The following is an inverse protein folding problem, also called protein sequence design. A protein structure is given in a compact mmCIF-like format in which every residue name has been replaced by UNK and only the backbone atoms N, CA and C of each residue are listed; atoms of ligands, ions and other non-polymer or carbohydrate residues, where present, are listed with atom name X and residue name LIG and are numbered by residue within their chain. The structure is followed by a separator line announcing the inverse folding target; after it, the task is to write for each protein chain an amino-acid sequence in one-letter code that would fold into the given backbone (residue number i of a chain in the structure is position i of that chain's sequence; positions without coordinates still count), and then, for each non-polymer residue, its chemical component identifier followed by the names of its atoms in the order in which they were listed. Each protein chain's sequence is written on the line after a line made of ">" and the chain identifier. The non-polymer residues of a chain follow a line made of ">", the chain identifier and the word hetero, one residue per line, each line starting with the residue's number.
data_IF_495931623861
#
_entry.id   IF_495931623861
#
_cell.length_a   1.000
_cell.length_b   1.000
_cell.length_c   1.000
_cell.angle_alpha   90.00
_cell.angle_beta   90.00
_cell.angle_gamma   90.00
#
_symmetry.space_group_name_H-M   'P 1'
#
loop_
_entity.id
_entity.type
_entity.pdbx_description
1 polymer ?
#
# COMPACT_ATOMS: atom_id res chain seq x y z
N UNK A 1 0.52 10.43 -5.35
CA UNK A 1 0.40 11.45 -4.13
C UNK A 1 0.61 10.75 -2.78
N UNK A 2 0.10 11.13 -1.40
CA UNK A 2 0.21 10.36 0.29
C UNK A 2 -0.46 9.09 0.36
N UNK A 3 -0.78 8.31 0.90
CA UNK A 3 -1.50 7.05 1.06
C UNK A 3 -2.27 7.11 2.38
N UNK A 4 -2.57 8.87 3.01
CA UNK A 4 -4.21 9.42 3.48
C UNK A 4 -3.70 8.75 5.05
N UNK A 5 -2.47 8.28 5.42
CA UNK A 5 -2.47 7.81 6.83
C UNK A 5 -2.17 8.77 8.18
N UNK A 6 -0.85 9.97 7.15
CA UNK A 6 -0.33 11.27 7.89
C UNK A 6 -0.98 11.93 8.42
N UNK A 7 -0.23 12.50 9.53
CA UNK A 7 -1.16 13.44 10.20
C UNK A 7 -2.17 13.44 11.11
N UNK A 8 -2.43 12.20 11.63
CA UNK A 8 -3.21 11.61 12.58
C UNK A 8 -4.64 10.83 11.86
N UNK A 9 -4.39 11.33 10.70
CA UNK A 9 -5.79 10.82 9.93
C UNK A 9 -5.95 9.38 9.64
N UNK A 10 -5.32 8.81 10.17
CA UNK A 10 -5.35 6.79 9.98
C UNK A 10 -6.41 6.63 10.77
N UNK A 11 -6.42 7.62 12.28
CA UNK A 11 -7.86 7.52 13.16
C UNK A 11 -8.80 8.49 12.44
N UNK A 12 -8.78 8.88 11.50
CA UNK A 12 -10.04 9.94 10.99
C UNK A 12 -10.55 9.11 10.09
N UNK A 13 -12.36 9.17 10.34
CA UNK A 13 -13.27 8.47 9.51
C UNK A 13 -13.17 9.19 8.29
N UNK A 14 -12.70 8.97 7.27
CA UNK A 14 -12.75 9.70 6.22
C UNK A 14 -14.48 9.16 5.39
N UNK A 15 -15.44 10.39 5.45
CA UNK A 15 -16.60 9.47 4.38
C UNK A 15 -16.77 10.44 3.13
N UNK A 16 -15.90 11.19 2.62
CA UNK A 16 -16.48 12.28 1.53
C UNK A 16 -15.15 11.61 0.69
N UNK A 17 -15.89 11.57 -0.40
CA UNK A 17 -14.92 10.83 -1.69
C UNK A 17 -14.59 9.41 -1.64
N UNK A 18 -13.47 8.88 -2.59
CA UNK A 18 -12.96 7.89 -2.34
C UNK A 18 -12.23 7.99 -1.12
N UNK A 19 -11.79 6.73 -0.87
CA UNK A 19 -10.42 6.55 0.40
C UNK A 19 -9.19 6.95 -0.78
N UNK A 20 -8.09 7.57 -0.17
CA UNK A 20 -7.31 8.00 -0.75
C UNK A 20 -6.30 6.91 -1.09
N UNK A 21 -6.36 5.90 -0.46
CA UNK A 21 -5.35 4.60 -0.59
C UNK A 21 -6.14 3.50 -1.66
N UNK A 22 -7.16 3.89 -1.80
CA UNK A 22 -8.03 2.82 -2.93
C UNK A 22 -7.80 3.51 -4.39
N UNK A 23 -7.61 4.79 -4.11
CA UNK A 23 -7.15 5.60 -5.65
C UNK A 23 -5.83 5.31 -5.94
N UNK A 24 -5.05 4.75 -4.73
CA UNK A 24 -3.51 4.65 -4.86
C UNK A 24 -3.35 3.48 -5.70
N UNK A 25 -3.92 2.06 -4.79
CA UNK A 25 -4.14 0.77 -5.15
C UNK A 25 -4.57 0.45 -6.74
N UNK A 26 -5.69 1.72 -7.20
CA UNK A 26 -5.93 1.47 -8.51
C UNK A 26 -5.03 1.70 -9.35
N UNK A 27 -4.02 3.18 -9.22
CA UNK A 27 -3.08 3.70 -9.81
C UNK A 27 -1.61 2.07 -10.03
N UNK A 28 -2.05 1.27 -8.94
CA UNK A 28 -0.47 0.48 -8.55
C UNK A 28 -0.93 -0.57 -9.72
N UNK A 29 -2.17 -0.93 -9.25
CA UNK A 29 -2.78 -1.86 -10.39
C UNK A 29 -2.80 -1.66 -12.37
N UNK A 30 -2.83 -0.01 -12.30
CA UNK A 30 -2.72 0.17 -13.92
C UNK A 30 -0.89 -0.09 -14.36
N UNK A 31 -0.15 0.04 -13.72
CA UNK A 31 1.09 0.18 -13.74
C UNK A 31 1.41 -1.36 -14.53
N UNK A 32 0.61 -2.60 -13.80
CA UNK A 32 1.00 -4.44 -13.99
C UNK A 32 2.06 -4.23 -12.88
N UNK A 33 2.49 -3.86 -12.06
CA UNK A 33 3.09 -4.10 -11.37
C UNK A 33 2.28 -5.31 -10.33
N UNK A 34 3.47 -6.27 -9.82
CA UNK A 34 3.37 -7.18 -8.88
C UNK A 34 3.90 -6.81 -6.96
N UNK A 35 4.51 -5.44 -7.42
CA UNK A 35 4.95 -5.38 -6.22
C UNK A 35 5.02 -3.80 -5.63
N UNK A 36 4.14 -3.34 -4.36
CA UNK A 36 4.51 -2.27 -4.27
C UNK A 36 5.43 -1.90 -2.90
N UNK A 37 6.31 -1.01 -2.74
CA UNK A 37 7.27 -0.73 -2.44
C UNK A 37 7.11 0.31 -1.51
N UNK A 38 7.76 0.26 -0.04
CA UNK A 38 7.01 2.06 0.94
C UNK A 38 8.15 1.67 1.55
N UNK A 39 9.05 2.49 1.92
CA UNK A 39 9.63 2.71 3.42
C UNK A 39 9.33 3.37 4.51
N UNK A 40 7.74 3.61 4.71
CA UNK A 40 7.07 4.12 5.65
C UNK A 40 5.98 2.99 6.38
N UNK A 41 6.31 2.82 7.47
CA UNK A 41 4.90 1.95 8.24
C UNK A 41 3.76 2.43 8.04
N UNK A 42 3.29 3.47 8.05
CA UNK A 42 1.97 4.06 7.76
C UNK A 42 1.22 3.63 6.69
N UNK A 43 2.15 3.68 5.84
CA UNK A 43 1.99 3.41 4.17
C UNK A 43 2.16 2.28 4.40
N UNK A 44 2.38 1.64 4.58
CA UNK A 44 2.24 0.11 3.72
C UNK A 44 1.19 -0.59 4.79
N UNK A 45 0.84 -0.28 6.19
CA UNK A 45 -0.32 -0.34 7.04
C UNK A 45 -2.07 -0.03 5.85
N UNK A 46 -1.95 1.04 5.96
CA UNK A 46 -2.93 1.67 4.44
C UNK A 46 -2.97 0.67 3.27
N UNK A 47 -1.73 0.46 2.67
CA UNK A 47 -1.61 -0.14 1.26
C UNK A 47 -2.21 -1.28 1.88
N UNK A 48 -1.73 -2.36 2.83
CA UNK A 48 -2.18 -3.88 3.27
C UNK A 48 -3.71 -3.74 3.79
N UNK A 49 -4.02 -2.52 4.05
CA UNK A 49 -5.65 -2.73 4.72
C UNK A 49 -6.65 -2.31 3.51
N UNK A 50 -5.76 -1.16 2.63
CA UNK A 50 -6.37 -1.29 1.23
C UNK A 50 -6.69 -2.34 0.45
N UNK A 51 -5.41 -3.49 0.61
CA UNK A 51 -5.15 -4.58 -0.35
C UNK A 51 -6.31 -5.67 0.03
N UNK A 52 -6.67 -5.74 1.56
CA UNK A 52 -7.88 -6.57 1.94
C UNK A 52 -8.97 -6.35 1.81
N UNK A 53 -9.35 -5.06 1.74
CA UNK A 53 -10.59 -4.32 0.89
C UNK A 53 -11.45 -4.98 -0.16
N UNK A 54 -10.25 -4.65 -0.92
CA UNK A 54 -10.66 -4.75 -2.55
C UNK A 54 -10.75 -6.06 -2.98
N UNK A 55 -11.91 -6.69 -3.02
CA UNK A 55 -12.24 -8.06 -3.46
C UNK A 55 -11.94 -8.40 -4.89
N UNK A 56 -11.11 -7.92 -5.46
CA UNK A 56 -10.43 -8.47 -6.75
C UNK A 56 -9.31 -9.63 -6.44
N UNK A 57 -8.97 -9.82 -7.26
CA UNK A 57 -8.10 -11.39 -7.18
C UNK A 57 -6.57 -10.37 -7.42
N UNK A 58 -6.35 -9.50 -6.72
CA UNK A 58 -5.03 -9.22 -6.68
C UNK A 58 -4.14 -9.32 -6.22
N UNK A 59 -2.90 -9.64 -7.28
CA UNK A 59 -1.80 -10.43 -7.19
C UNK A 59 -0.79 -9.21 -6.49
N UNK A 60 -1.05 -8.28 -6.52
CA UNK A 60 0.10 -6.95 -5.80
C UNK A 60 0.37 -7.66 -3.90
N UNK A 61 1.58 -7.70 -3.93
CA UNK A 61 2.11 -7.41 -2.72
C UNK A 61 2.37 -6.37 -1.88
N UNK A 62 2.02 -5.31 -0.85
CA UNK A 62 2.53 -4.06 -0.31
C UNK A 62 3.88 -5.25 0.53
N UNK A 63 5.52 -4.43 0.38
CA UNK A 63 6.37 -4.58 1.02
C UNK A 63 7.25 -3.79 2.07
N UNK A 64 7.86 -3.33 2.64
CA UNK A 64 9.05 -2.77 3.27
C UNK A 64 9.97 -2.73 2.36
N UNK A 65 10.73 -1.34 2.41
CA UNK A 65 12.26 -1.31 1.61
C UNK A 65 12.66 -2.01 2.14
N UNK A 66 12.99 -2.44 3.18
CA UNK A 66 14.45 -3.30 4.34
C UNK A 66 13.52 -4.86 3.90
N UNK A 67 12.62 -5.08 4.11
CA UNK A 67 12.04 -5.93 3.34
C UNK A 67 12.65 -7.26 2.20
N UNK A 68 12.18 -5.93 0.94
CA UNK A 68 13.00 -5.93 -0.08
C UNK A 68 14.66 -6.37 -0.43
N UNK A 69 15.04 -5.75 0.65
CA UNK A 69 16.82 -5.60 0.50
C UNK A 69 17.17 -6.97 1.11
N UNK A 70 16.29 -7.09 2.34
CA UNK A 70 16.71 -8.52 2.98
C UNK A 70 16.50 -9.39 2.28
N UNK A 71 15.42 -9.73 1.30
CA UNK A 71 15.06 -10.73 0.74
C UNK A 71 15.80 -10.86 -0.61
N UNK A 72 16.83 -10.30 -0.84
CA UNK A 72 17.74 -9.68 -2.19
C UNK A 72 19.25 -10.14 -1.23
N UNK A 73 19.59 -10.12 0.10
CA UNK A 73 20.48 -10.68 0.55
C UNK A 73 20.66 -12.16 0.67
N UNK A 74 19.47 -12.71 0.98
CA UNK A 74 19.31 -13.92 1.67
C UNK A 74 19.30 -14.83 0.47
N UNK A 75 18.95 -13.89 -0.61
CA UNK A 75 19.15 -14.81 -2.02
C UNK A 75 20.39 -15.41 -2.86
N UNK A 76 21.67 -14.95 -2.36
CA UNK A 76 22.79 -15.04 -2.45
C UNK A 76 23.51 -15.84 -1.69
#
# INVERSE_FOLDING_TARGET
>A
FCCGAGGGRILAEEKLGTPIVDERLRMAKKTGASTLATACPFCLSMFEDGLKRDSGNTKIEALDLAEIVARSIDQQ
#
